data_IF_289985719065
#
_entry.id   IF_289985719065
#
_cell.length_a   1.000
_cell.length_b   1.000
_cell.length_c   1.000
_cell.angle_alpha   90.00
_cell.angle_beta   90.00
_cell.angle_gamma   90.00
#
_symmetry.space_group_name_H-M   'P 1'
#
loop_
_entity.id
_entity.type
_entity.pdbx_description
1 polymer ?
#
# COMPACT_ATOMS: atom_id res chain seq x y z
N UNK A 1 -10.05 -3.91 -16.91
CA UNK A 1 -10.19 -4.68 -15.85
C UNK A 1 -8.58 -4.24 -14.85
N UNK A 2 -9.16 -4.15 -13.37
CA UNK A 2 -7.49 -3.92 -13.28
C UNK A 2 -6.78 -5.04 -12.53
N UNK A 3 -5.80 -5.28 -12.77
CA UNK A 3 -5.17 -6.44 -12.54
C UNK A 3 -4.50 -6.71 -11.20
N UNK A 4 -5.16 -6.17 -10.12
CA UNK A 4 -4.97 -6.28 -9.07
C UNK A 4 -3.73 -5.61 -8.27
N UNK A 5 -2.83 -4.57 -8.98
CA UNK A 5 -2.50 -3.78 -8.82
C UNK A 5 -2.29 -2.96 -9.32
N UNK A 6 -1.78 -1.28 -8.56
CA UNK A 6 -1.49 0.02 -9.58
C UNK A 6 -0.18 -0.19 -10.31
N UNK A 7 0.14 0.75 -11.25
CA UNK A 7 1.42 1.18 -11.06
C UNK A 7 2.46 1.65 -10.21
N UNK A 8 3.41 1.01 -10.10
CA UNK A 8 4.62 1.25 -9.01
C UNK A 8 5.02 2.75 -9.42
N UNK A 9 4.51 3.66 -8.72
CA UNK A 9 4.92 5.57 -8.61
C UNK A 9 6.29 5.47 -7.76
N UNK A 10 7.57 6.01 -8.83
CA UNK A 10 8.63 6.18 -7.96
C UNK A 10 8.92 7.53 -7.68
N UNK A 11 9.02 8.24 -6.91
CA UNK A 11 9.29 9.47 -6.64
C UNK A 11 10.36 10.17 -6.78
N UNK A 12 10.50 10.80 -7.69
CA UNK A 12 12.02 11.53 -8.20
C UNK A 12 12.94 12.19 -7.14
N UNK A 13 13.88 12.59 -6.75
CA UNK A 13 14.70 13.05 -5.65
C UNK A 13 13.73 14.22 -5.06
N UNK A 14 14.02 14.00 -3.31
CA UNK A 14 13.74 15.06 -2.39
C UNK A 14 12.54 14.03 -1.73
N UNK A 15 12.21 14.92 -0.60
CA UNK A 15 10.94 14.34 0.18
C UNK A 15 10.20 14.06 -0.28
N UNK A 16 9.40 13.15 -0.04
CA UNK A 16 7.66 13.31 -0.43
C UNK A 16 6.79 13.87 1.12
N UNK A 17 6.23 15.23 0.40
CA UNK A 17 5.36 15.63 1.25
C UNK A 17 3.94 15.67 1.39
N UNK A 18 3.03 15.98 2.18
CA UNK A 18 1.33 15.25 2.22
C UNK A 18 1.36 15.97 0.42
N UNK A 19 1.26 17.06 0.32
CA UNK A 19 0.82 17.64 -1.31
C UNK A 19 1.48 16.81 -1.97
N UNK A 20 2.62 16.10 -1.78
CA UNK A 20 3.18 15.61 -3.68
C UNK A 20 2.69 14.11 -3.10
N UNK A 21 2.38 13.45 -2.22
CA UNK A 21 1.93 12.60 -1.71
C UNK A 21 0.04 12.82 -2.36
N UNK A 22 -0.30 13.80 -2.30
CA UNK A 22 -1.89 13.99 -2.75
C UNK A 22 -1.42 14.05 -3.82
N UNK A 23 -1.03 14.57 -4.85
CA UNK A 23 -0.67 14.91 -6.79
C UNK A 23 -0.43 13.94 -7.03
N UNK A 24 1.22 12.75 -6.65
CA UNK A 24 1.53 11.75 -7.46
C UNK A 24 0.79 10.97 -7.11
N UNK A 25 0.10 10.40 -6.08
CA UNK A 25 -0.43 9.46 -5.68
C UNK A 25 -1.34 9.02 -5.29
N UNK A 26 -2.35 9.90 -4.22
CA UNK A 26 -3.73 9.60 -4.57
C UNK A 26 -4.22 10.11 -5.31
N UNK A 27 -4.49 11.09 -5.97
CA UNK A 27 -5.44 11.62 -7.44
C UNK A 27 -5.39 10.75 -8.19
N UNK A 28 -4.02 10.61 -8.98
CA UNK A 28 -3.77 9.57 -9.92
C UNK A 28 -4.57 8.25 -9.56
N UNK A 29 -4.30 7.68 -8.65
CA UNK A 29 -4.12 6.19 -7.70
C UNK A 29 -5.57 6.27 -7.95
N UNK A 30 -5.63 6.58 -6.22
CA UNK A 30 -6.77 6.07 -5.02
C UNK A 30 -7.85 6.71 -5.37
N UNK A 31 -8.40 7.72 -6.10
CA UNK A 31 -9.30 8.34 -6.51
C UNK A 31 -10.03 7.83 -7.34
N UNK A 32 -9.44 7.13 -8.69
CA UNK A 32 -9.59 6.17 -9.72
C UNK A 32 -10.16 5.12 -9.45
N UNK A 33 -9.45 4.51 -8.24
CA UNK A 33 -9.99 3.31 -7.70
C UNK A 33 -11.82 3.76 -7.37
N UNK A 34 -11.50 4.42 -6.48
CA UNK A 34 -13.27 5.46 -5.31
C UNK A 34 -13.89 5.14 -6.60
N UNK A 35 -13.46 5.23 -7.71
CA UNK A 35 -14.51 6.22 -8.73
C UNK A 35 -15.22 5.06 -9.68
N UNK A 36 -13.99 3.96 -9.81
CA UNK A 36 -14.21 2.40 -10.05
C UNK A 36 -15.47 1.41 -9.21
N UNK A 37 -14.58 1.43 -7.90
CA UNK A 37 -15.54 0.83 -7.04
C UNK A 37 -16.48 1.25 -6.23
N UNK A 38 -17.06 2.75 -6.20
CA UNK A 38 -17.89 3.06 -5.60
C UNK A 38 -17.93 3.14 -4.37
N UNK A 39 -18.47 3.27 -3.21
CA UNK A 39 -18.95 3.93 -2.10
C UNK A 39 -18.45 2.75 -1.21
N UNK A 40 -18.56 1.31 -1.92
CA UNK A 40 -17.35 0.31 -0.80
C UNK A 40 -16.11 0.50 -0.73
N UNK A 41 -15.37 1.32 -1.72
CA UNK A 41 -14.31 1.36 -1.55
C UNK A 41 -13.41 1.69 -0.08
N UNK A 42 -13.02 1.15 0.07
CA UNK A 42 -12.08 1.78 1.85
C UNK A 42 -10.37 1.51 0.58
N UNK A 43 -10.05 2.96 1.55
CA UNK A 43 -8.63 3.29 1.34
C UNK A 43 -8.08 2.97 2.52
N UNK A 44 -6.44 2.25 2.41
CA UNK A 44 -6.07 1.85 3.94
C UNK A 44 -4.11 2.31 3.36
N UNK A 45 -3.64 2.73 4.42
CA UNK A 45 -2.25 3.75 4.20
C UNK A 45 -1.64 2.73 5.83
N UNK A 46 -0.32 2.97 5.93
CA UNK A 46 0.62 2.20 6.97
C UNK A 46 0.82 3.69 7.96
N UNK A 47 0.12 4.82 8.28
CA UNK A 47 -0.14 5.78 9.32
C UNK A 47 1.69 6.24 9.22
N UNK A 48 2.25 6.69 8.11
CA UNK A 48 3.34 7.55 7.64
C UNK A 48 2.72 8.75 7.93
N UNK A 49 3.65 9.50 8.52
CA UNK A 49 3.34 11.46 8.90
C UNK A 49 3.23 11.86 7.47
N UNK A 50 4.04 11.89 6.90
CA UNK A 50 3.41 12.45 5.18
C UNK A 50 1.69 12.08 4.96
N UNK A 51 1.06 10.67 5.19
CA UNK A 51 -0.09 10.54 5.27
C UNK A 51 -0.71 10.73 6.13
N UNK A 52 -1.03 11.65 6.60
CA UNK A 52 -1.42 12.57 7.64
C UNK A 52 -1.72 14.17 8.23
N UNK A 53 -1.08 14.30 6.62
CA UNK A 53 -0.92 15.97 7.09
C UNK A 53 -2.48 16.87 6.68
N UNK A 54 -2.40 18.00 7.38
CA UNK A 54 -3.84 18.29 6.45
C UNK A 54 -4.38 18.26 5.11
N UNK A 55 -3.36 18.61 4.49
CA UNK A 55 -3.56 18.50 2.96
C UNK A 55 -4.14 16.88 2.23
N UNK A 56 -3.98 16.20 3.16
CA UNK A 56 -3.86 14.37 2.90
C UNK A 56 -5.34 14.74 3.85
N UNK A 57 -6.35 15.19 4.55
CA UNK A 57 -7.08 14.79 5.10
C UNK A 57 -8.53 15.33 4.50
N UNK A 58 -7.94 16.34 4.02
CA UNK A 58 -8.92 17.57 3.29
C UNK A 58 -9.15 17.09 1.67
N UNK A 59 -7.90 16.42 1.07
CA UNK A 59 -8.27 15.70 0.00
C UNK A 59 -9.20 14.68 0.07
N UNK A 60 -9.14 13.45 1.49
CA UNK A 60 -9.94 12.46 1.79
C UNK A 60 -11.39 12.69 1.48
N UNK A 61 -11.37 13.50 2.45
CA UNK A 61 -12.78 14.20 2.72
C UNK A 61 -13.55 14.56 1.53
N UNK A 62 -12.86 15.49 0.89
CA UNK A 62 -13.09 15.91 -0.71
C UNK A 62 -13.54 14.96 -1.72
N UNK A 63 -13.03 14.19 -1.77
CA UNK A 63 -13.22 13.11 -2.83
C UNK A 63 -14.14 12.08 -2.03
N UNK A 64 -14.58 11.55 -1.39
CA UNK A 64 -15.41 10.65 -0.16
C UNK A 64 -14.76 9.98 -0.01
N UNK A 65 -13.36 9.55 -0.03
CA UNK A 65 -12.59 8.27 0.48
C UNK A 65 -12.95 8.06 1.86
N UNK A 66 -13.40 7.24 1.83
CA UNK A 66 -13.26 6.40 3.38
C UNK A 66 -12.38 5.66 3.62
N UNK A 67 -11.03 6.14 4.55
CA UNK A 67 -10.16 5.65 5.06
C UNK A 67 -9.80 4.66 6.09
N UNK A 68 -9.43 3.24 5.84
CA UNK A 68 -9.49 2.30 7.50
C UNK A 68 -8.67 3.40 8.99
N UNK A 69 -9.15 2.62 9.92
CA UNK A 69 -8.44 2.76 10.76
C UNK A 69 -7.51 1.44 11.05
N UNK A 70 -6.07 2.43 11.40
CA UNK A 70 -5.09 1.17 11.27
C UNK A 70 -3.95 1.56 12.34
N UNK A 71 -3.70 0.22 13.03
CA UNK A 71 -3.06 0.62 14.35
C UNK A 71 -1.61 1.09 13.96
N UNK A 72 -0.86 1.84 14.56
CA UNK A 72 0.39 2.33 14.34
C UNK A 72 1.63 1.00 14.95
N UNK A 73 2.54 0.99 14.61
CA UNK A 73 3.90 0.00 14.09
C UNK A 73 2.99 -1.33 14.11
N UNK A 74 2.32 -1.73 13.17
CA UNK A 74 1.54 -2.60 12.98
C UNK A 74 2.60 -3.14 11.09
N UNK A 75 3.25 -3.15 11.23
CA UNK A 75 4.05 -3.66 9.27
C UNK A 75 3.46 -5.03 9.31
N UNK A 76 3.48 -6.17 10.70
CA UNK A 76 3.02 -7.57 10.08
C UNK A 76 1.61 -7.60 9.89
N UNK A 77 0.91 -6.65 10.28
CA UNK A 77 -0.33 -6.61 9.18
C UNK A 77 -1.05 -5.93 8.31
N UNK A 78 0.31 -5.54 7.38
CA UNK A 78 0.35 -4.94 6.51
C UNK A 78 0.43 -5.52 5.10
N UNK A 79 -0.39 -5.64 4.31
CA UNK A 79 -0.20 -7.35 3.36
C UNK A 79 0.67 -6.52 2.15
N UNK A 80 1.13 -5.12 2.31
CA UNK A 80 2.49 -4.66 1.24
C UNK A 80 3.30 -4.53 1.67
N UNK A 81 3.53 -4.77 2.75
CA UNK A 81 4.91 -5.49 3.78
C UNK A 81 5.90 -6.95 2.85
N UNK A 82 4.61 -7.73 2.62
CA UNK A 82 4.39 -8.93 1.89
C UNK A 82 5.04 -8.78 0.80
N UNK A 83 4.46 -8.01 -0.23
CA UNK A 83 5.17 -7.44 -1.39
C UNK A 83 6.33 -6.87 -1.53
N UNK A 84 6.87 -6.20 -0.78
CA UNK A 84 8.19 -5.61 -0.72
C UNK A 84 9.07 -6.32 -0.51
N UNK A 85 8.74 -7.54 0.93
CA UNK A 85 9.63 -8.33 1.05
C UNK A 85 10.31 -9.64 0.06
N UNK A 86 8.93 -9.53 -1.31
CA UNK A 86 8.84 -10.73 -1.94
C UNK A 86 9.42 -9.84 -3.23
N UNK A 87 9.52 -8.53 -3.63
CA UNK A 87 10.64 -7.80 -4.31
C UNK A 87 11.83 -7.85 -3.96
N UNK A 88 11.96 -7.92 -2.77
CA UNK A 88 13.31 -7.29 -2.16
C UNK A 88 14.10 -8.88 -2.45
N UNK A 89 13.71 -10.20 -2.23
CA UNK A 89 14.32 -11.32 -2.48
C UNK A 89 14.30 -11.58 -4.03
N UNK A 90 13.67 -11.14 -5.08
CA UNK A 90 13.65 -11.68 -6.39
C UNK A 90 15.03 -10.60 -7.28
N UNK A 91 15.23 -9.50 -6.29
CA UNK A 91 15.92 -8.07 -6.81
C UNK A 91 17.30 -8.34 -5.97
N UNK A 92 17.29 -9.00 -4.47
CA UNK A 92 18.20 -8.69 -3.67
C UNK A 92 19.96 -9.33 -4.56
N UNK A 93 20.02 -9.90 -5.90
CA UNK A 93 21.79 -10.46 -6.18
C UNK A 93 21.92 -9.38 -7.25
N UNK A 94 21.14 -8.11 -7.79
CA UNK A 94 21.24 -7.30 -9.04
C UNK A 94 20.63 -6.24 -8.90
N UNK A 95 21.73 -5.23 -8.15
CA UNK A 95 21.66 -3.88 -7.66
C UNK A 95 21.99 -3.13 -8.92
N UNK A 96 22.90 -2.99 -9.96
CA UNK A 96 22.93 -2.39 -10.81
C UNK A 96 21.36 -2.04 -11.75
N UNK A 97 20.92 -0.89 -11.84
CA UNK A 97 19.71 -0.87 -12.34
C UNK A 97 18.26 -1.40 -11.40
N UNK A 98 18.38 -0.89 -10.27
CA UNK A 98 17.23 -0.91 -9.75
C UNK A 98 16.62 -0.82 -9.68
N UNK A 99 15.56 0.20 -10.48
CA UNK A 99 14.68 1.26 -10.60
C UNK A 99 13.65 0.55 -11.92
N UNK A 100 14.95 0.53 -13.13
CA UNK A 100 14.27 -0.98 -13.76
C UNK A 100 13.62 -2.18 -13.45
N UNK A 101 14.17 -3.11 -12.55
CA UNK A 101 14.11 -4.05 -11.68
C UNK A 101 13.20 -4.12 -11.12
N UNK A 102 12.52 -2.93 -10.22
CA UNK A 102 11.81 -3.00 -9.45
C UNK A 102 10.25 -2.22 -10.46
N UNK A 103 10.50 -2.01 -11.24
CA UNK A 103 9.02 -1.87 -12.04
C UNK A 103 9.10 -3.41 -13.06
N UNK A 104 9.96 -3.88 -13.38
CA UNK A 104 9.81 -5.47 -14.31
C UNK A 104 8.99 -6.21 -13.37
N UNK A 105 9.85 -6.58 -11.80
CA UNK A 105 9.43 -7.74 -10.60
C UNK A 105 8.26 -7.01 -10.39
N UNK A 106 7.89 -6.13 -10.27
CA UNK A 106 6.09 -5.33 -9.91
C UNK A 106 5.69 -5.93 -10.95
N UNK A 107 5.80 -5.75 -12.40
CA UNK A 107 4.94 -5.94 -13.21
C UNK A 107 4.76 -7.49 -13.66
N UNK A 108 5.58 -8.33 -12.80
CA UNK A 108 5.64 -9.83 -13.18
C UNK A 108 5.17 -10.96 -11.85
N UNK A 109 5.04 -9.79 -10.33
CA UNK A 109 3.88 -10.13 -9.58
C UNK A 109 2.57 -11.14 -9.68
N UNK A 110 2.64 -12.45 -9.34
CA UNK A 110 1.79 -13.41 -9.45
C UNK A 110 -0.15 -12.40 -8.86
N UNK A 111 -1.06 -12.47 -9.67
CA UNK A 111 -2.37 -11.78 -9.19
C UNK A 111 -2.52 -12.67 -8.40
N UNK A 112 -2.39 -14.17 -8.37
CA UNK A 112 -2.81 -15.21 -7.09
C UNK A 112 -2.13 -14.48 -5.75
N UNK A 113 -0.68 -14.33 -5.40
CA UNK A 113 0.00 -14.03 -4.46
C UNK A 113 -0.60 -12.99 -4.02
N UNK A 114 -1.06 -11.78 -4.42
CA UNK A 114 -1.56 -10.60 -4.46
C UNK A 114 -3.30 -10.70 -3.42
N UNK A 115 -3.81 -11.69 -4.10
CA UNK A 115 -5.60 -12.32 -3.91
C UNK A 115 -4.95 -13.25 -2.28
N UNK A 116 -4.18 -13.88 -2.31
CA UNK A 116 -4.20 -14.82 -1.46
C UNK A 116 -3.32 -14.19 -0.10
N UNK A 117 -2.68 -12.58 -0.20
CA UNK A 117 -2.50 -11.56 1.00
C UNK A 117 -3.43 -11.01 1.48
N UNK A 118 -4.37 -10.47 0.31
CA UNK A 118 -5.87 -10.19 1.28
C UNK A 118 -6.58 -11.03 2.02
N UNK A 119 -7.09 -12.03 1.37
CA UNK A 119 -7.69 -13.30 1.89
C UNK A 119 -6.90 -13.37 3.24
N UNK A 120 -5.60 -13.45 3.66
CA UNK A 120 -5.26 -13.70 4.87
C UNK A 120 -5.08 -12.69 5.98
N UNK A 121 -6.17 -11.62 5.56
CA UNK A 121 -6.10 -10.13 6.41
C UNK A 121 -7.01 -11.12 7.42
N UNK A 122 -8.36 -11.17 7.68
CA UNK A 122 -8.66 -12.02 8.55
C UNK A 122 -7.75 -12.75 9.55
N UNK A 123 -7.26 -13.62 9.18
CA UNK A 123 -6.59 -14.76 9.76
C UNK A 123 -5.19 -14.27 10.97
N UNK A 124 -4.60 -13.03 10.06
CA UNK A 124 -3.60 -12.05 10.68
C UNK A 124 -4.32 -11.06 11.71
N UNK A 125 -5.11 -10.80 11.53
CA UNK A 125 -5.96 -10.39 12.32
C UNK A 125 -6.50 -10.65 13.87
N UNK A 126 -6.98 -12.22 13.71
CA UNK A 126 -6.98 -12.87 14.74
C UNK A 126 -5.85 -13.28 15.52
N UNK A 127 -4.77 -13.44 14.66
CA UNK A 127 -3.36 -13.76 15.83
C UNK A 127 -2.80 -12.35 15.61
N UNK A 128 -2.81 -11.41 15.56
CA UNK A 128 -2.61 -10.20 16.48
C UNK A 128 -3.71 -10.45 17.40
N UNK A 129 -4.40 -10.13 17.81
CA UNK A 129 -5.88 -10.19 18.87
C UNK A 129 -5.15 -11.02 19.75
N UNK A 130 -5.22 -13.04 19.23
CA UNK A 130 -4.29 -14.04 20.26
C UNK A 130 -3.42 -13.78 20.74
N UNK A 131 -1.78 -12.34 20.61
CA UNK A 131 -0.97 -11.72 21.16
C UNK A 131 -1.42 -10.57 22.00
N UNK A 132 -2.23 -9.87 21.87
CA UNK A 132 -2.96 -8.77 22.66
C UNK A 132 -2.31 -7.63 21.75
N UNK A 133 -1.90 -7.76 20.73
CA UNK A 133 -1.64 -6.58 19.88
C UNK A 133 -0.09 -6.48 19.76
N UNK A 134 0.52 -7.59 20.17
CA UNK A 134 1.89 -7.98 20.04
C UNK A 134 2.30 -8.51 18.53
N UNK A 135 3.58 -8.74 18.22
CA UNK A 135 4.17 -9.29 17.13
C UNK A 135 3.79 -10.29 16.51
N UNK A 136 3.30 -10.77 15.36
CA UNK A 136 2.81 -11.89 14.83
C UNK A 136 3.61 -12.25 13.75
N UNK A 137 3.96 -13.57 13.71
CA UNK A 137 5.16 -14.39 12.39
C UNK A 137 4.54 -13.41 11.07
N UNK A 138 6.00 -13.44 10.92
CA UNK A 138 5.72 -12.56 8.79
C UNK A 138 5.43 -13.86 7.87
#
# INVERSE_FOLDING_TARGET
MLNGRTELHIFKRGSVTGDRYCEEVLLPNVRLFRGVIGPDFIFMDGNARTHRTLAVEELLVNEDITRMDWPAYSPDLNPIEHVWDALGRRIAARLHQLKQMLIEEWTLLPKEMLHQLVLSMRRRCEATMAVRGGHIAY
#
